data_IF_691505333284
#
_entry.id   IF_691505333284
#
_cell.length_a   1.000
_cell.length_b   1.000
_cell.length_c   1.000
_cell.angle_alpha   90.00
_cell.angle_beta   90.00
_cell.angle_gamma   90.00
#
_symmetry.space_group_name_H-M   'P 1'
#
loop_
_entity.id
_entity.type
_entity.pdbx_description
1 polymer ?
#
# COMPACT_ATOMS: atom_id res chain seq x y z
N UNK A 1 67.52 -15.71 15.39
CA UNK A 1 66.13 -15.10 15.59
C UNK A 1 65.38 -16.31 15.09
N UNK A 2 64.29 -17.18 15.54
CA UNK A 2 63.72 -18.25 14.36
C UNK A 2 62.36 -17.63 14.40
N UNK A 3 62.11 -17.28 13.02
CA UNK A 3 60.44 -16.78 12.69
C UNK A 3 59.32 -17.73 12.94
N UNK A 4 58.96 -17.87 13.58
CA UNK A 4 57.57 -18.70 14.32
C UNK A 4 56.65 -18.27 13.34
N UNK A 5 56.57 -19.09 12.28
CA UNK A 5 54.92 -18.96 11.58
C UNK A 5 53.98 -19.98 11.63
N UNK A 6 52.64 -19.28 12.33
CA UNK A 6 51.83 -20.11 12.38
C UNK A 6 50.44 -19.93 11.14
N UNK A 7 50.31 -21.49 10.83
CA UNK A 7 49.51 -21.71 9.71
C UNK A 7 48.47 -21.31 9.50
N UNK A 8 47.40 -20.49 8.77
CA UNK A 8 45.89 -20.14 9.01
C UNK A 8 44.75 -21.03 9.46
N UNK A 9 43.98 -20.55 10.09
CA UNK A 9 42.97 -21.15 10.47
C UNK A 9 42.63 -22.03 9.06
N UNK A 10 41.98 -23.16 9.83
CA UNK A 10 40.96 -24.12 8.57
C UNK A 10 39.56 -23.73 8.32
N UNK A 11 39.20 -22.92 7.70
CA UNK A 11 37.69 -22.98 7.31
C UNK A 11 36.79 -24.01 7.96
N UNK A 12 35.42 -23.84 8.24
CA UNK A 12 34.63 -25.20 8.68
C UNK A 12 33.56 -25.63 7.58
N UNK A 13 33.47 -27.23 7.53
CA UNK A 13 32.85 -27.68 6.66
C UNK A 13 31.19 -26.65 6.48
N UNK A 14 30.61 -26.65 5.09
CA UNK A 14 29.73 -26.51 4.92
C UNK A 14 28.55 -27.19 5.41
N UNK A 15 27.30 -26.84 6.34
CA UNK A 15 26.52 -27.35 6.80
C UNK A 15 25.31 -28.94 5.64
N UNK A 16 25.46 -29.66 6.37
CA UNK A 16 24.65 -30.69 5.76
C UNK A 16 23.56 -30.30 5.01
N UNK A 17 22.71 -30.64 3.81
CA UNK A 17 21.88 -30.23 3.08
C UNK A 17 20.28 -31.04 4.07
N UNK A 18 19.46 -29.93 4.70
CA UNK A 18 18.42 -30.85 5.44
C UNK A 18 17.89 -31.09 4.73
N UNK A 19 17.53 -32.91 5.55
CA UNK A 19 17.01 -34.13 5.02
C UNK A 19 15.64 -33.23 5.17
N UNK A 20 14.60 -33.62 4.78
CA UNK A 20 12.93 -34.34 4.13
C UNK A 20 12.64 -32.24 4.10
N UNK A 21 12.36 -32.49 2.97
CA UNK A 21 11.15 -31.72 1.90
C UNK A 21 9.95 -31.80 2.86
N UNK A 22 8.65 -30.82 2.99
CA UNK A 22 7.84 -31.21 3.20
C UNK A 22 7.26 -30.54 2.29
N UNK A 23 6.14 -30.88 0.92
CA UNK A 23 5.65 -30.41 0.09
C UNK A 23 4.45 -29.60 0.94
N UNK A 24 4.96 -28.39 0.20
CA UNK A 24 4.07 -27.09 0.92
C UNK A 24 5.42 -25.86 1.25
N UNK A 25 6.31 -25.84 1.66
CA UNK A 25 7.21 -25.53 1.65
C UNK A 25 7.85 -24.53 1.07
N UNK A 26 8.04 -22.97 1.05
CA UNK A 26 8.46 -22.30 -0.02
C UNK A 26 9.32 -22.38 -0.77
N UNK A 27 10.40 -23.42 -0.50
CA UNK A 27 11.58 -24.22 -1.23
C UNK A 27 10.92 -25.09 -2.36
N UNK A 28 9.80 -25.15 -2.77
CA UNK A 28 9.24 -25.62 -4.05
C UNK A 28 8.99 -24.40 -4.86
N UNK A 29 9.31 -23.52 -4.81
CA UNK A 29 9.34 -22.56 -6.26
C UNK A 29 10.17 -23.14 -7.22
N UNK A 30 10.25 -23.96 -8.25
CA UNK A 30 10.86 -24.12 -9.10
C UNK A 30 11.98 -23.11 -10.07
N UNK A 31 13.25 -23.11 -9.50
CA UNK A 31 14.23 -22.56 -10.25
C UNK A 31 13.91 -21.48 -11.07
N UNK A 32 13.44 -20.08 -11.20
CA UNK A 32 13.57 -19.22 -12.29
C UNK A 32 14.85 -19.61 -13.62
N UNK A 33 13.93 -20.25 -14.30
CA UNK A 33 14.87 -20.85 -15.71
C UNK A 33 14.62 -19.66 -16.19
N UNK A 34 15.97 -18.51 -16.64
CA UNK A 34 16.67 -17.58 -17.29
C UNK A 34 16.16 -18.44 -18.71
N UNK A 35 15.42 -18.22 -19.39
CA UNK A 35 15.13 -18.52 -20.59
C UNK A 35 15.75 -17.39 -21.76
N UNK A 36 16.31 -17.39 -22.08
CA UNK A 36 17.09 -16.15 -22.53
C UNK A 36 15.85 -15.23 -23.15
N UNK A 37 16.65 -13.98 -23.31
CA UNK A 37 15.04 -12.55 -23.22
C UNK A 37 14.71 -12.82 -24.54
N UNK A 38 15.22 -13.16 -25.79
CA UNK A 38 14.40 -13.11 -27.25
C UNK A 38 13.47 -14.93 -27.28
N UNK A 39 14.09 -15.98 -26.21
CA UNK A 39 12.97 -16.83 -26.35
C UNK A 39 11.64 -16.31 -25.12
N UNK A 40 11.65 -15.30 -24.57
CA UNK A 40 10.24 -14.83 -23.70
C UNK A 40 9.38 -13.78 -24.59
N UNK A 41 10.37 -13.31 -25.29
CA UNK A 41 9.74 -12.45 -26.26
C UNK A 41 8.95 -13.56 -27.56
N UNK A 42 9.25 -14.20 -27.91
CA UNK A 42 8.95 -15.73 -28.73
C UNK A 42 7.45 -16.41 -28.23
N UNK A 43 7.67 -16.86 -27.13
CA UNK A 43 6.12 -17.03 -25.77
C UNK A 43 5.52 -15.95 -26.08
N UNK A 44 5.96 -14.73 -25.65
CA UNK A 44 4.48 -13.69 -25.59
C UNK A 44 3.75 -13.26 -26.95
N UNK A 45 4.42 -13.51 -27.93
CA UNK A 45 3.53 -13.41 -29.18
C UNK A 45 2.89 -14.73 -29.90
N UNK A 46 3.59 -16.06 -29.58
CA UNK A 46 2.67 -16.89 -29.43
C UNK A 46 1.45 -17.16 -28.67
N UNK A 47 1.64 -16.43 -27.61
CA UNK A 47 0.63 -15.89 -26.69
C UNK A 47 -0.62 -15.22 -27.05
N UNK A 48 -0.16 -14.32 -27.91
CA UNK A 48 -0.76 -13.16 -28.47
C UNK A 48 -1.44 -13.72 -29.85
N UNK A 49 -0.93 -14.56 -30.35
CA UNK A 49 -1.35 -15.37 -32.02
C UNK A 49 -2.61 -16.25 -31.65
N UNK A 50 -2.47 -17.01 -30.23
CA UNK A 50 -3.62 -17.72 -29.71
C UNK A 50 -5.07 -16.71 -28.73
N UNK A 51 -4.37 -15.49 -28.59
CA UNK A 51 -5.58 -14.77 -27.86
C UNK A 51 -6.35 -13.95 -28.92
N UNK A 52 -6.08 -13.90 -30.43
CA UNK A 52 -6.39 -13.45 -31.08
C UNK A 52 -7.51 -14.17 -32.32
N UNK A 53 -7.71 -15.39 -31.66
CA UNK A 53 -8.89 -15.94 -32.23
C UNK A 53 -10.09 -15.30 -31.71
N UNK A 54 -10.92 -14.53 -32.86
CA UNK A 54 -11.59 -14.11 -32.72
C UNK A 54 -13.12 -13.92 -32.08
N UNK A 55 -13.18 -13.34 -31.45
CA UNK A 55 -14.74 -13.60 -30.37
C UNK A 55 -15.50 -14.16 -31.42
N UNK A 56 -16.42 -14.65 -31.75
CA UNK A 56 -17.51 -14.89 -32.60
C UNK A 56 -18.41 -13.60 -32.33
N UNK A 57 -18.97 -12.71 -33.12
CA UNK A 57 -19.93 -11.80 -33.52
C UNK A 57 -21.45 -12.12 -32.66
N UNK A 58 -21.76 -11.60 -31.60
CA UNK A 58 -22.66 -11.40 -30.51
C UNK A 58 -23.73 -11.54 -31.70
N UNK A 59 -24.41 -12.97 -31.72
CA UNK A 59 -25.66 -12.24 -32.25
C UNK A 59 -26.88 -12.10 -31.47
N UNK A 60 -27.43 -11.21 -31.99
CA UNK A 60 -28.62 -11.22 -30.70
C UNK A 60 -29.88 -12.20 -31.12
N UNK A 61 -30.23 -13.26 -29.67
CA UNK A 61 -30.57 -14.01 -29.89
C UNK A 61 -31.82 -13.39 -30.44
N UNK A 62 -32.69 -13.84 -31.48
CA UNK A 62 -33.92 -13.69 -31.70
C UNK A 62 -35.26 -14.50 -30.83
N UNK A 63 -35.20 -13.99 -29.55
CA UNK A 63 -36.48 -15.17 -28.80
C UNK A 63 -37.76 -14.35 -29.39
N UNK A 64 -38.29 -15.98 -29.50
CA UNK A 64 -40.08 -15.49 -30.08
C UNK A 64 -40.82 -14.61 -29.14
N UNK A 65 -41.54 -13.97 -29.48
CA UNK A 65 -42.17 -12.86 -28.91
C UNK A 65 -43.16 -13.91 -27.75
N UNK A 66 -43.42 -13.44 -26.37
CA UNK A 66 -44.12 -13.76 -25.74
C UNK A 66 -45.69 -13.05 -26.20
N UNK A 67 -46.66 -13.81 -26.99
CA UNK A 67 -47.77 -13.15 -27.10
C UNK A 67 -48.69 -12.50 -26.08
N UNK A 68 -48.09 -11.11 -25.63
CA UNK A 68 -48.70 -10.37 -24.54
C UNK A 68 -50.08 -9.51 -24.99
N UNK A 69 -51.15 -9.46 -24.32
CA UNK A 69 -52.40 -8.89 -25.13
C UNK A 69 -52.07 -7.23 -24.44
N UNK A 70 -52.62 -6.11 -25.41
CA UNK A 70 -52.09 -5.26 -25.32
C UNK A 70 -52.09 -4.33 -23.90
N UNK A 71 -51.17 -4.45 -23.03
CA UNK A 71 -50.84 -3.94 -21.70
C UNK A 71 -50.03 -2.83 -21.66
N UNK A 72 -49.86 -1.81 -22.30
CA UNK A 72 -49.12 -0.76 -22.00
C UNK A 72 -50.10 -0.14 -21.29
N UNK A 73 -49.58 -0.04 -19.97
CA UNK A 73 -49.81 0.78 -19.29
C UNK A 73 -49.01 2.08 -18.95
N UNK A 74 -49.70 3.19 -19.41
CA UNK A 74 -49.15 4.59 -19.41
C UNK A 74 -47.99 4.63 -18.44
N UNK A 75 -46.51 4.69 -18.36
CA UNK A 75 -45.33 4.90 -17.72
C UNK A 75 -45.52 6.36 -17.11
N UNK A 76 -45.98 6.31 -16.19
CA UNK A 76 -45.75 7.68 -15.21
C UNK A 76 -44.72 8.23 -14.46
N UNK A 77 -44.16 9.51 -14.70
CA UNK A 77 -42.87 9.32 -14.28
C UNK A 77 -42.82 9.20 -12.83
N UNK A 78 -41.87 8.54 -12.44
CA UNK A 78 -41.85 7.86 -10.72
C UNK A 78 -41.08 8.90 -10.00
N UNK A 79 -42.16 9.59 -9.21
CA UNK A 79 -42.61 10.94 -8.72
C UNK A 79 -41.02 10.58 -7.89
N UNK A 80 -40.43 11.58 -7.75
CA UNK A 80 -39.33 12.17 -6.99
C UNK A 80 -40.13 12.18 -5.54
N UNK A 81 -40.81 10.78 -4.67
CA UNK A 81 -40.97 11.00 -3.20
C UNK A 81 -39.60 11.88 -2.84
N UNK A 82 -40.27 13.00 -2.06
CA UNK A 82 -39.80 13.57 -1.23
C UNK A 82 -39.28 12.65 -0.59
N UNK A 83 -38.00 12.27 -0.45
CA UNK A 83 -37.27 11.17 0.86
C UNK A 83 -37.58 12.37 1.97
N UNK A 84 -38.48 11.46 2.86
CA UNK A 84 -38.90 12.64 4.11
C UNK A 84 -37.44 11.99 4.95
N UNK A 85 -36.72 12.57 4.73
CA UNK A 85 -35.08 12.18 5.34
C UNK A 85 -35.39 12.02 7.16
N UNK A 86 -35.62 11.22 7.22
CA UNK A 86 -36.22 11.19 8.85
C UNK A 86 -34.58 11.28 9.39
N UNK A 87 -34.49 12.35 9.77
CA UNK A 87 -33.36 12.79 10.34
C UNK A 87 -32.44 11.23 10.55
N UNK A 88 -31.50 11.05 10.22
CA UNK A 88 -30.73 9.84 11.17
C UNK A 88 -29.89 10.43 12.06
N UNK A 89 -31.14 10.59 13.23
CA UNK A 89 -30.72 10.76 14.31
C UNK A 89 -29.33 10.00 14.34
N UNK A 90 -28.51 11.02 14.56
CA UNK A 90 -27.26 11.24 14.40
C UNK A 90 -26.51 9.86 15.31
N UNK A 91 -26.47 8.69 15.17
CA UNK A 91 -25.62 7.88 15.61
C UNK A 91 -24.22 8.18 16.40
N UNK A 92 -24.02 7.72 17.64
CA UNK A 92 -23.15 8.35 18.43
C UNK A 92 -22.46 8.01 17.60
N UNK A 93 -21.26 8.68 16.73
CA UNK A 93 -20.43 8.60 16.21
C UNK A 93 -19.77 7.59 16.79
N UNK A 94 -19.31 5.88 16.09
CA UNK A 94 -18.89 5.02 16.52
C UNK A 94 -17.51 5.52 16.57
N UNK A 95 -16.88 6.07 17.62
CA UNK A 95 -14.88 6.41 17.43
C UNK A 95 -14.52 5.07 16.71
N UNK A 96 -14.22 5.22 15.92
CA UNK A 96 -13.37 4.49 14.82
C UNK A 96 -12.34 4.45 15.18
N UNK A 97 -11.49 3.42 15.98
CA UNK A 97 -10.28 3.33 15.59
C UNK A 97 -9.89 3.38 14.06
N UNK A 98 -8.95 4.96 14.01
CA UNK A 98 -8.36 4.81 12.73
C UNK A 98 -7.22 3.71 12.44
N UNK A 99 -7.31 3.34 11.49
CA UNK A 99 -6.71 1.97 10.81
C UNK A 99 -4.75 2.68 10.14
N UNK A 100 -4.14 2.19 9.98
CA UNK A 100 -2.66 2.56 9.49
C UNK A 100 -3.02 2.94 7.82
N UNK A 101 -3.82 1.98 7.52
CA UNK A 101 -4.17 2.28 6.06
C UNK A 101 -4.37 3.46 5.92
N UNK A 102 -5.76 4.05 6.42
CA UNK A 102 -6.31 5.24 6.63
C UNK A 102 -5.60 6.62 6.71
N UNK A 103 -4.76 6.25 7.58
CA UNK A 103 -3.66 7.49 7.61
C UNK A 103 -2.57 7.41 6.63
N UNK A 104 -2.10 6.39 6.23
CA UNK A 104 -1.60 6.67 4.74
C UNK A 104 -2.61 6.78 3.37
N UNK A 105 -3.14 6.51 3.43
CA UNK A 105 -4.15 7.28 2.38
C UNK A 105 -4.48 8.56 2.59
N UNK A 106 -4.87 8.92 3.91
CA UNK A 106 -5.16 10.47 4.02
C UNK A 106 -3.75 11.60 3.78
N UNK A 107 -2.68 10.96 3.82
CA UNK A 107 -1.30 11.30 3.80
C UNK A 107 -0.75 11.67 2.43
N UNK A 108 -1.81 10.39 1.35
CA UNK A 108 -1.32 10.44 0.26
C UNK A 108 -2.33 11.58 -0.67
N UNK A 109 -3.34 11.68 -0.13
CA UNK A 109 -4.51 12.66 -0.90
C UNK A 109 -3.83 13.88 -1.74
N UNK A 110 -4.43 14.36 -2.89
CA UNK A 110 -4.19 15.56 -3.41
C UNK A 110 -2.37 15.33 -3.73
N UNK A 111 -1.82 14.10 -4.20
CA UNK A 111 -0.59 14.27 -4.45
C UNK A 111 0.19 15.19 -3.15
N UNK A 112 0.01 14.95 -1.97
CA UNK A 112 0.76 15.45 -0.88
C UNK A 112 1.89 14.38 -0.63
N UNK A 113 3.09 14.59 -0.32
CA UNK A 113 4.61 13.96 -0.01
C UNK A 113 4.51 13.65 1.47
N UNK A 114 4.64 15.19 2.49
CA UNK A 114 4.65 15.52 3.19
C UNK A 114 4.52 16.40 3.96
N UNK A 115 4.36 17.27 5.25
CA UNK A 115 3.97 18.32 5.48
C UNK A 115 5.31 18.92 5.54
N UNK A 116 5.00 20.22 5.33
CA UNK A 116 5.96 21.41 5.71
C UNK A 116 7.03 21.16 6.93
N UNK A 117 8.54 21.50 6.45
CA UNK A 117 9.50 21.33 8.02
C UNK A 117 8.74 21.87 8.90
N UNK A 118 8.41 22.84 9.72
CA UNK A 118 8.12 23.25 10.95
C UNK A 118 6.94 22.16 11.33
N UNK A 119 6.11 22.23 10.44
CA UNK A 119 4.74 20.82 11.10
C UNK A 119 5.88 19.39 11.35
N UNK A 120 6.06 19.19 10.15
CA UNK A 120 6.46 17.88 10.30
C UNK A 120 7.49 17.82 11.43
N UNK A 121 8.16 18.70 12.05
CA UNK A 121 8.87 18.96 13.33
C UNK A 121 8.09 18.38 14.57
N UNK A 122 6.74 19.30 14.35
CA UNK A 122 5.57 19.23 15.84
C UNK A 122 5.29 17.90 15.35
N UNK A 123 5.02 17.23 14.46
CA UNK A 123 4.35 15.95 13.84
C UNK A 123 5.50 14.90 14.75
N UNK A 124 7.00 15.01 14.70
CA UNK A 124 7.72 13.92 15.20
C UNK A 124 7.96 14.07 16.71
N UNK A 125 7.92 15.30 17.12
CA UNK A 125 7.88 15.92 19.00
C UNK A 125 6.76 15.25 19.48
N UNK A 126 5.29 15.07 18.76
CA UNK A 126 4.78 14.40 19.11
C UNK A 126 4.55 12.73 19.41
N UNK A 127 5.81 12.15 18.36
CA UNK A 127 5.23 10.32 18.68
C UNK A 127 6.25 10.33 19.61
N UNK A 128 6.12 9.49 20.94
CA UNK A 128 6.64 9.07 22.22
C UNK A 128 7.79 7.87 21.26
N UNK A 129 8.65 8.26 22.50
CA UNK A 129 9.93 6.76 22.18
C UNK A 129 9.01 5.78 22.88
N UNK A 130 9.79 4.54 21.93
CA UNK A 130 9.13 3.32 22.78
C UNK A 130 10.19 2.59 23.37
N UNK A 131 9.76 2.34 24.55
CA UNK A 131 10.53 1.09 25.26
C UNK A 131 10.49 -0.47 25.03
N UNK A 132 11.71 -1.07 24.44
CA UNK A 132 11.70 -2.43 24.24
C UNK A 132 12.90 -3.30 24.64
N UNK A 133 12.44 -4.43 25.54
CA UNK A 133 13.77 -5.14 26.28
C UNK A 133 14.63 -4.35 26.69
N UNK A 134 14.17 -2.98 27.72
CA UNK A 134 15.26 -2.09 27.63
C UNK A 134 16.25 -1.24 26.82
N UNK A 135 15.91 -1.14 25.74
CA UNK A 135 16.55 -0.04 24.92
C UNK A 135 15.41 0.66 24.47
N UNK A 136 15.55 1.75 24.56
CA UNK A 136 14.75 2.67 23.62
C UNK A 136 14.68 3.27 22.32
N UNK A 137 14.02 3.07 21.79
CA UNK A 137 14.03 2.82 20.16
C UNK A 137 13.06 4.29 20.03
N UNK A 138 13.68 5.40 19.31
CA UNK A 138 12.91 7.10 18.99
C UNK A 138 12.08 6.59 17.17
N UNK A 139 11.54 7.67 16.94
CA UNK A 139 10.79 7.59 15.93
C UNK A 139 11.94 8.20 14.90
N UNK A 140 11.82 7.59 13.81
CA UNK A 140 12.29 8.47 12.39
C UNK A 140 12.69 9.87 12.57
N UNK A 141 13.60 10.00 12.65
CA UNK A 141 14.01 12.00 12.69
C UNK A 141 13.33 12.42 11.14
N UNK A 142 12.69 13.79 11.61
CA UNK A 142 12.40 14.51 10.30
C UNK A 142 13.23 14.49 9.03
N UNK A 143 13.08 15.27 7.96
CA UNK A 143 14.06 15.71 6.86
C UNK A 143 14.35 17.34 8.19
N UNK A 144 15.77 17.39 7.97
CA UNK A 144 15.94 18.71 8.45
C UNK A 144 16.21 19.86 7.69
N UNK A 145 16.10 21.10 7.39
CA UNK A 145 16.11 22.71 6.64
C UNK A 145 17.17 22.28 5.82
N UNK A 146 18.28 21.93 5.87
CA UNK A 146 19.38 21.76 5.01
C UNK A 146 19.24 20.83 3.90
N UNK A 147 19.18 19.41 4.94
CA UNK A 147 18.90 18.11 3.59
C UNK A 147 17.30 18.20 2.91
N UNK A 148 16.83 18.89 3.61
CA UNK A 148 14.95 19.54 2.47
C UNK A 148 15.26 19.70 1.50
N UNK A 149 16.14 20.53 0.75
CA UNK A 149 16.34 20.98 -0.71
C UNK A 149 17.47 20.01 -0.64
N UNK A 150 17.90 19.10 -0.33
CA UNK A 150 18.70 18.09 -1.13
C UNK A 150 17.85 16.46 -1.41
N UNK A 151 16.58 16.42 -0.44
CA UNK A 151 16.34 15.28 -0.37
C UNK A 151 14.51 14.76 -1.39
N UNK A 152 14.81 14.30 -2.08
CA UNK A 152 13.66 14.26 -3.19
C UNK A 152 12.11 13.99 -2.52
N UNK A 153 11.12 14.45 -3.11
CA UNK A 153 10.27 14.23 -2.89
C UNK A 153 9.66 12.61 -2.19
N UNK A 154 10.14 12.01 -3.37
CA UNK A 154 10.04 10.65 -2.77
C UNK A 154 10.42 10.20 -1.62
N UNK A 155 11.63 10.38 -1.46
CA UNK A 155 12.10 10.19 -0.11
C UNK A 155 11.45 10.76 1.42
N UNK A 156 11.03 11.57 0.93
CA UNK A 156 10.13 12.53 2.13
C UNK A 156 8.59 12.11 2.62
N UNK A 157 8.18 11.52 1.29
CA UNK A 157 6.72 10.55 1.67
C UNK A 157 7.35 9.52 2.25
N UNK A 158 8.63 8.84 1.83
CA UNK A 158 8.73 7.29 2.72
C UNK A 158 9.20 7.54 4.55
N UNK A 159 9.96 8.73 3.98
CA UNK A 159 9.98 8.66 5.72
C UNK A 159 8.81 9.45 6.60
N UNK A 160 7.96 10.13 6.09
CA UNK A 160 6.83 10.39 6.71
C UNK A 160 5.91 8.78 7.06
N UNK A 161 5.86 7.95 5.78
CA UNK A 161 5.33 6.68 5.99
C UNK A 161 5.73 5.79 7.03
N UNK A 162 7.35 5.90 7.21
CA UNK A 162 8.20 5.09 8.68
C UNK A 162 7.25 5.76 9.87
N UNK A 163 7.49 7.08 10.28
CA UNK A 163 6.73 7.83 11.23
C UNK A 163 5.32 7.72 11.39
N UNK A 164 4.80 7.00 10.68
CA UNK A 164 3.17 6.50 10.34
C UNK A 164 3.15 5.67 10.74
N UNK A 165 4.37 4.66 9.93
CA UNK A 165 4.30 2.95 10.83
C UNK A 165 4.24 3.07 12.05
N UNK A 166 5.13 4.13 12.70
CA UNK A 166 5.79 4.11 14.19
C UNK A 166 4.75 4.37 15.00
N UNK A 167 3.98 5.63 14.50
CA UNK A 167 2.98 5.51 15.36
C UNK A 167 2.07 4.37 15.96
N UNK A 168 1.87 3.81 14.61
CA UNK A 168 0.64 2.54 14.79
C UNK A 168 1.03 1.75 15.95
N UNK A 169 2.77 1.27 15.23
CA UNK A 169 3.30 0.31 16.92
C UNK A 169 3.36 1.09 18.01
N UNK A 170 3.25 2.53 18.60
CA UNK A 170 3.26 3.02 19.37
C UNK A 170 1.70 3.14 20.33
N UNK A 171 0.81 2.48 19.33
CA UNK A 171 -0.11 3.15 19.66
C UNK A 171 -0.92 4.23 19.55
N UNK A 172 -0.15 5.66 18.85
CA UNK A 172 -0.33 6.92 18.77
C UNK A 172 -1.19 7.47 17.76
N UNK A 173 -1.57 6.51 16.66
CA UNK A 173 -1.33 6.36 15.42
C UNK A 173 -2.90 7.37 15.24
N UNK A 174 -4.18 7.25 16.21
CA UNK A 174 -5.24 8.41 16.00
C UNK A 174 -4.88 9.47 16.74
N UNK A 175 -3.94 10.08 17.24
CA UNK A 175 -3.30 11.43 17.63
C UNK A 175 -2.75 11.84 16.48
N UNK A 176 -1.76 11.16 15.54
CA UNK A 176 -1.15 11.46 14.38
C UNK A 176 -1.92 11.80 13.12
N UNK A 177 -3.07 10.65 13.14
CA UNK A 177 -4.32 11.20 11.98
C UNK A 177 -4.57 12.56 12.31
N UNK A 178 -5.57 12.30 13.73
CA UNK A 178 -5.82 13.69 13.84
C UNK A 178 -5.10 15.02 13.57
N UNK A 179 -3.74 14.61 13.74
CA UNK A 179 -2.84 16.15 13.67
C UNK A 179 -2.83 16.26 11.97
N UNK A 180 -2.45 15.43 11.52
CA UNK A 180 -2.64 15.26 9.58
C UNK A 180 -3.91 15.87 9.12
N UNK A 181 -4.83 15.47 9.59
CA UNK A 181 -5.95 15.94 9.32
C UNK A 181 -5.96 17.10 9.48
N UNK A 182 -5.80 17.91 10.68
CA UNK A 182 -5.84 19.19 10.90
C UNK A 182 -5.06 20.15 9.81
N UNK A 183 -3.92 19.74 9.46
CA UNK A 183 -2.79 20.39 8.42
C UNK A 183 -3.83 21.03 7.03
N UNK A 184 -3.84 21.91 7.06
CA UNK A 184 -3.99 23.45 5.38
C UNK A 184 -3.59 22.69 4.63
N UNK A 185 -3.87 22.32 3.22
CA UNK A 185 -3.09 22.09 2.14
C UNK A 185 -1.63 22.89 1.82
N UNK A 186 -1.86 24.19 2.48
CA UNK A 186 -0.20 25.26 2.04
C UNK A 186 0.63 24.59 3.21
N UNK A 187 0.43 23.56 3.81
CA UNK A 187 1.15 23.42 4.97
C UNK A 187 1.90 21.76 4.76
N UNK A 188 1.42 21.55 3.28
CA UNK A 188 1.91 20.15 2.64
C UNK A 188 2.73 20.54 1.57
N UNK A 189 3.84 19.69 1.63
CA UNK A 189 4.54 19.26 0.34
C UNK A 189 4.25 18.86 -0.87
N UNK A 190 4.20 19.19 -2.14
CA UNK A 190 3.37 18.24 -2.97
C UNK A 190 4.78 17.58 -4.27
N UNK A 191 3.87 16.79 -4.84
CA UNK A 191 4.63 16.27 -5.84
C UNK A 191 4.57 17.20 -7.02
N UNK A 192 5.56 18.08 -7.26
CA UNK A 192 5.68 18.32 -8.78
C UNK A 192 6.25 17.73 -10.22
#
# INVERSE_FOLDING_TARGET
MAANRNPPPKKPPPPPAPAHFVPGSRATAPMGLEETSESAWARFEELQRTHEVQFQATQPAARPAPTVPPGFEPTEPMGLAQVKAKPAALAPAVIRDVTLEEAMVMARRNNRACPMPAQWSAFHKMLPPRVSEGRTFTPPAPVDGAAWNATSAMQKRLRLRDQIEWAGRVGALQQAYQFLVSLPEEQWHHFD
#
